data_IF_799795981442
#
_entry.id   IF_799795981442
#
_cell.length_a   1.000
_cell.length_b   1.000
_cell.length_c   1.000
_cell.angle_alpha   90.00
_cell.angle_beta   90.00
_cell.angle_gamma   90.00
#
_symmetry.space_group_name_H-M   'P 1'
#
loop_
_entity.id
_entity.type
_entity.pdbx_description
1 polymer ?
#
# COMPACT_ATOMS: atom_id res chain seq x y z
N UNK A 1 1.04 -17.42 24.21
CA UNK A 1 0.01 -16.70 22.95
C UNK A 1 0.38 -17.07 21.68
N UNK A 2 -0.54 -17.33 21.22
CA UNK A 2 -0.54 -17.37 19.64
C UNK A 2 -0.11 -15.58 18.97
N UNK A 3 0.74 -15.22 18.79
CA UNK A 3 0.88 -13.81 18.11
C UNK A 3 -0.10 -13.91 17.45
N UNK A 4 -0.92 -13.03 16.75
CA UNK A 4 -2.50 -12.22 16.13
C UNK A 4 -2.08 -11.05 15.40
N UNK A 5 -2.28 -10.88 14.05
CA UNK A 5 -2.21 -9.33 13.34
C UNK A 5 -3.36 -8.72 13.41
N UNK A 6 -4.36 -10.22 12.93
CA UNK A 6 -5.76 -9.71 12.57
C UNK A 6 -6.62 -10.36 13.21
N UNK A 7 -7.75 -10.50 13.97
CA UNK A 7 -8.69 -11.12 14.11
C UNK A 7 -8.98 -11.76 13.54
N UNK A 8 -9.08 -11.87 11.92
CA UNK A 8 -10.17 -12.73 10.93
C UNK A 8 -8.55 -13.54 10.22
N UNK A 9 -8.27 -14.67 10.07
CA UNK A 9 -7.64 -15.68 9.52
C UNK A 9 -7.59 -15.27 7.90
N UNK A 10 -8.97 -15.27 7.33
CA UNK A 10 -9.14 -14.84 6.10
C UNK A 10 -8.31 -13.57 5.34
N UNK A 11 -8.22 -12.51 6.11
CA UNK A 11 -7.99 -10.97 6.24
C UNK A 11 -6.45 -11.22 6.41
N UNK A 12 -5.96 -11.70 6.75
CA UNK A 12 -4.53 -11.90 7.09
C UNK A 12 -3.93 -12.85 5.99
N UNK A 13 -4.34 -13.56 4.96
CA UNK A 13 -4.02 -14.24 4.47
C UNK A 13 -3.85 -13.45 2.97
N UNK A 14 -5.15 -12.93 2.96
CA UNK A 14 -5.85 -11.93 1.79
C UNK A 14 -5.03 -10.33 1.88
N UNK A 15 -4.12 -10.58 3.07
CA UNK A 15 -3.02 -9.00 2.90
C UNK A 15 -1.84 -9.63 2.42
N UNK A 16 -1.42 -10.97 3.17
CA UNK A 16 -0.24 -11.44 2.32
C UNK A 16 -0.26 -11.64 1.03
N UNK A 17 -1.29 -12.09 0.67
CA UNK A 17 -1.58 -11.95 -1.00
C UNK A 17 -1.20 -10.96 -1.65
N UNK A 18 -1.83 -9.93 -0.91
CA UNK A 18 -1.99 -8.73 -1.84
C UNK A 18 -0.85 -7.76 -1.59
N UNK A 19 -0.15 -7.84 -0.50
CA UNK A 19 1.32 -7.20 -0.30
C UNK A 19 2.25 -7.93 -1.34
N UNK A 20 2.59 -9.81 -1.30
CA UNK A 20 3.16 -10.34 -2.48
C UNK A 20 2.68 -9.83 -3.93
N UNK A 21 1.65 -9.08 -4.43
CA UNK A 21 1.16 -9.16 -5.50
C UNK A 21 2.19 -7.61 -6.04
N UNK A 22 1.64 -6.87 -5.05
CA UNK A 22 2.34 -5.19 -4.89
C UNK A 22 3.82 -5.64 -4.65
N UNK A 23 4.65 -6.38 -3.88
CA UNK A 23 6.04 -6.47 -4.29
C UNK A 23 6.21 -6.80 -4.97
N UNK A 24 5.81 -8.10 -5.81
CA UNK A 24 6.43 -8.61 -7.35
C UNK A 24 6.05 -7.45 -8.33
N UNK A 25 4.80 -6.51 -8.84
CA UNK A 25 4.81 -5.28 -9.31
C UNK A 25 5.54 -4.08 -9.35
N UNK A 26 6.04 -4.15 -8.58
CA UNK A 26 6.67 -2.60 -8.11
C UNK A 26 7.91 -3.17 -8.04
N UNK A 27 8.70 -4.34 -8.08
CA UNK A 27 9.89 -4.45 -8.27
C UNK A 27 10.41 -5.03 -9.70
N UNK A 28 8.61 -5.27 -10.35
CA UNK A 28 8.87 -5.45 -12.25
C UNK A 28 8.80 -4.25 -12.23
N UNK A 29 8.13 -2.86 -11.78
CA UNK A 29 8.30 -1.43 -12.65
C UNK A 29 9.38 -1.03 -11.98
N UNK A 30 10.46 -1.24 -11.37
CA UNK A 30 12.01 -0.82 -10.94
C UNK A 30 12.16 -1.00 -11.61
N UNK A 31 12.71 -2.31 -12.19
CA UNK A 31 13.62 -3.26 -13.43
C UNK A 31 13.30 -2.50 -14.64
N UNK A 32 11.94 -2.58 -14.81
CA UNK A 32 11.78 -1.80 -16.13
C UNK A 32 12.21 -0.61 -16.01
N UNK A 33 12.31 0.17 -15.42
CA UNK A 33 12.27 1.80 -15.31
C UNK A 33 13.88 1.71 -15.68
N UNK A 34 14.59 1.13 -14.48
CA UNK A 34 16.24 0.91 -14.94
C UNK A 34 16.63 0.40 -16.31
N UNK A 35 16.37 -0.86 -16.61
CA UNK A 35 16.97 -0.89 -17.99
C UNK A 35 16.09 -0.43 -19.41
N UNK A 36 14.95 0.54 -19.25
CA UNK A 36 14.74 1.49 -19.88
C UNK A 36 15.35 2.95 -20.09
N UNK A 37 16.65 3.51 -18.87
CA UNK A 37 16.62 4.70 -18.53
C UNK A 37 15.90 5.73 -18.07
N UNK A 38 14.76 5.33 -17.61
CA UNK A 38 13.48 6.55 -17.26
C UNK A 38 13.94 7.13 -16.26
N UNK A 39 15.16 8.03 -16.34
CA UNK A 39 15.38 9.00 -15.01
C UNK A 39 15.94 10.39 -15.27
N UNK A 40 15.60 10.50 -17.35
CA UNK A 40 16.08 11.87 -17.97
C UNK A 40 15.30 12.92 -17.39
N UNK A 41 13.89 12.87 -16.92
CA UNK A 41 13.60 14.14 -16.00
C UNK A 41 13.75 14.12 -14.78
N UNK A 42 13.20 15.59 -14.39
CA UNK A 42 13.15 15.71 -13.05
C UNK A 42 11.45 14.78 -12.13
N UNK A 43 10.87 14.82 -13.03
CA UNK A 43 9.28 14.50 -12.79
C UNK A 43 9.51 12.80 -13.04
N UNK A 44 10.13 12.48 -14.44
CA UNK A 44 10.42 10.87 -14.26
C UNK A 44 11.22 10.03 -13.03
N UNK A 45 12.04 11.38 -12.49
CA UNK A 45 13.05 10.78 -10.73
C UNK A 45 11.91 10.56 -10.29
N UNK A 46 11.07 11.62 -9.88
CA UNK A 46 10.02 11.68 -9.11
C UNK A 46 9.14 10.41 -8.44
N UNK A 47 8.87 10.20 -9.75
CA UNK A 47 7.92 8.50 -10.53
C UNK A 47 8.98 7.43 -9.75
N UNK A 48 9.86 7.52 -10.61
CA UNK A 48 10.86 6.17 -9.94
C UNK A 48 10.77 6.55 -8.51
N UNK A 49 11.52 7.39 -8.10
CA UNK A 49 11.52 7.25 -6.74
C UNK A 49 10.59 6.81 -6.13
N UNK A 50 9.47 7.16 -6.44
CA UNK A 50 8.17 6.92 -5.83
C UNK A 50 7.99 5.24 -5.86
N UNK A 51 8.13 4.48 -6.89
CA UNK A 51 7.77 3.23 -7.16
C UNK A 51 9.04 2.53 -6.44
N UNK A 52 9.87 2.95 -6.59
CA UNK A 52 11.18 2.15 -5.60
C UNK A 52 10.37 2.08 -4.34
N UNK A 53 10.27 3.39 -3.69
CA UNK A 53 9.98 3.40 -1.96
C UNK A 53 8.47 2.48 -2.15
N UNK A 54 7.62 2.10 -2.84
CA UNK A 54 6.52 1.33 -2.80
C UNK A 54 6.87 0.21 -3.15
N UNK A 55 7.99 0.07 -3.89
CA UNK A 55 8.95 -1.82 -3.69
C UNK A 55 9.33 -2.18 -2.35
N UNK A 56 10.00 -1.20 -1.53
CA UNK A 56 10.75 -0.89 -0.59
C UNK A 56 9.91 -1.11 0.67
N UNK A 57 8.66 -0.33 0.59
CA UNK A 57 7.14 -0.90 2.02
C UNK A 57 6.76 -2.06 1.73
N UNK A 58 6.36 -1.92 0.24
CA UNK A 58 5.49 -3.56 -0.14
C UNK A 58 6.09 -4.72 0.86
N UNK A 59 8.05 -4.80 0.11
CA UNK A 59 8.54 -5.80 0.73
C UNK A 59 8.68 -5.82 2.38
N UNK A 60 8.53 -4.70 3.10
CA UNK A 60 8.83 -4.83 4.12
C UNK A 60 7.10 -4.81 4.92
N UNK A 61 6.46 -4.62 4.50
CA UNK A 61 4.95 -4.75 4.96
C UNK A 61 4.65 -6.39 4.30
N UNK A 62 5.31 -7.52 3.58
CA UNK A 62 4.99 -8.34 3.34
C UNK A 62 5.88 -9.15 4.75
N UNK A 63 7.21 -8.61 5.00
CA UNK A 63 8.00 -9.46 5.78
C UNK A 63 7.39 -9.18 7.49
N UNK A 64 7.09 -8.30 7.56
CA UNK A 64 6.12 -7.72 9.08
C UNK A 64 5.19 -8.77 8.78
N UNK A 65 4.40 -8.89 7.88
CA UNK A 65 3.12 -9.80 8.05
C UNK A 65 3.07 -11.35 8.10
N UNK A 66 4.00 -11.54 7.69
CA UNK A 66 5.31 -13.01 7.90
C UNK A 66 5.43 -13.17 9.41
N UNK A 67 6.26 -12.52 9.70
CA UNK A 67 6.65 -12.28 11.08
C UNK A 67 5.98 -12.08 12.23
N UNK A 68 4.31 -11.58 11.72
CA UNK A 68 3.24 -10.99 12.29
C UNK A 68 3.63 -10.47 13.34
N UNK A 69 4.70 -8.80 13.01
CA UNK A 69 4.83 -7.79 13.88
C UNK A 69 3.76 -6.70 14.02
N UNK A 70 3.25 -6.41 15.18
CA UNK A 70 2.06 -5.58 15.25
C UNK A 70 2.19 -3.96 14.82
N UNK A 71 3.23 -3.82 13.89
CA UNK A 71 3.39 -2.68 12.84
C UNK A 71 3.41 -3.13 11.56
N UNK A 72 2.85 -4.40 11.14
CA UNK A 72 2.56 -4.57 9.85
C UNK A 72 1.16 -3.89 9.21
N UNK A 73 0.24 -3.65 10.43
CA UNK A 73 -0.98 -2.74 9.60
C UNK A 73 -0.69 -1.79 9.17
N UNK A 74 -0.01 -1.36 10.46
CA UNK A 74 0.18 0.43 10.00
C UNK A 74 1.23 0.89 8.49
N UNK A 75 2.10 -0.31 8.28
CA UNK A 75 3.31 -0.06 7.04
C UNK A 75 2.03 -0.73 5.98
N UNK A 76 1.27 -1.36 6.11
CA UNK A 76 0.68 -1.56 4.54
C UNK A 76 -0.53 -0.47 4.86
N UNK A 77 -1.22 0.29 5.47
CA UNK A 77 -2.30 1.29 5.51
C UNK A 77 -1.23 2.24 5.12
N UNK A 78 0.50 2.57 5.15
CA UNK A 78 0.94 3.97 4.85
C UNK A 78 1.36 3.19 3.02
N UNK A 79 1.41 2.18 2.82
CA UNK A 79 1.73 1.99 1.33
C UNK A 79 0.39 1.62 0.27
N UNK A 80 -0.49 1.57 1.19
CA UNK A 80 -1.48 2.05 0.44
C UNK A 80 -2.01 3.54 0.43
N UNK A 81 -2.19 4.14 1.05
CA UNK A 81 -2.10 5.73 0.97
C UNK A 81 -0.96 6.45 -0.11
N UNK A 82 0.24 5.71 -0.09
CA UNK A 82 1.14 6.10 -1.15
C UNK A 82 1.17 6.12 -2.27
N UNK A 83 0.48 4.47 -2.30
CA UNK A 83 -0.19 4.14 -3.56
C UNK A 83 -1.61 5.00 -3.98
N UNK A 84 -2.26 5.24 -3.30
CA UNK A 84 -3.69 6.22 -3.90
C UNK A 84 -2.89 7.99 -4.49
N UNK A 85 -2.04 8.20 -3.47
CA UNK A 85 -0.97 9.69 -3.44
C UNK A 85 -0.46 9.33 -4.88
N UNK A 86 0.20 8.36 -5.21
CA UNK A 86 1.14 8.37 -6.61
C UNK A 86 -0.07 8.34 -7.54
N UNK A 87 -0.59 6.93 -7.37
CA UNK A 87 -1.94 7.00 -8.36
C UNK A 87 -2.87 8.40 -8.84
N UNK A 88 -2.94 9.61 -7.82
CA UNK A 88 -3.95 10.64 -7.68
C UNK A 88 -2.81 11.88 -8.55
N UNK A 89 -1.70 11.90 -8.19
CA UNK A 89 -0.69 12.66 -8.79
C UNK A 89 -0.16 12.19 -10.51
N UNK A 90 -0.65 10.61 -11.04
CA UNK A 90 -0.72 10.63 -12.25
C UNK A 90 -1.89 11.10 -13.10
N UNK A 91 -3.31 10.61 -12.07
CA UNK A 91 -4.28 11.47 -12.56
C UNK A 91 -4.26 12.87 -12.79
N UNK A 92 -3.73 13.86 -11.75
CA UNK A 92 -4.15 14.80 -11.51
C UNK A 92 -3.29 15.43 -13.25
N UNK A 93 -1.92 15.16 -13.24
CA UNK A 93 -1.13 15.13 -14.55
C UNK A 93 -1.71 14.89 -15.44
N UNK A 94 -2.63 13.57 -15.90
CA UNK A 94 -3.25 13.22 -17.18
C UNK A 94 -4.50 14.55 -17.17
N UNK A 95 -4.86 14.69 -16.75
CA UNK A 95 -5.98 15.82 -16.48
C UNK A 95 -5.47 17.16 -16.72
N UNK A 96 -4.20 17.76 -16.16
CA UNK A 96 -4.08 19.33 -15.77
C UNK A 96 -2.71 19.72 -16.82
N UNK A 97 -1.69 18.55 -17.05
CA UNK A 97 -0.67 18.84 -18.21
C UNK A 97 -0.82 18.09 -19.75
N UNK A 98 -1.07 16.66 -19.15
CA UNK A 98 -1.66 16.62 -20.62
C UNK A 98 -3.12 16.74 -21.28
N UNK A 99 -3.74 17.05 -20.75
CA UNK A 99 -5.63 17.40 -21.18
C UNK A 99 -6.19 16.39 -21.71
N UNK A 100 -5.48 15.21 -22.52
CA UNK A 100 -6.39 13.95 -22.38
C UNK A 100 -6.17 12.97 -21.18
N UNK A 101 -7.40 12.44 -20.59
CA UNK A 101 -7.63 11.51 -19.81
C UNK A 101 -7.60 10.02 -19.94
N UNK A 102 -6.52 9.75 -20.39
CA UNK A 102 -6.87 8.01 -21.18
C UNK A 102 -7.07 8.26 -22.56
N UNK A 103 -7.40 7.10 -23.64
CA UNK A 103 -7.77 6.88 -24.74
C UNK A 103 -9.49 6.53 -25.23
N UNK A 104 -9.41 5.86 -23.94
CA UNK A 104 -10.65 4.76 -23.96
C UNK A 104 -11.84 4.82 -22.77
N UNK A 105 -13.04 4.93 -23.29
CA UNK A 105 -13.57 5.07 -21.40
C UNK A 105 -13.25 4.03 -20.41
N UNK A 106 -12.71 2.93 -20.72
CA UNK A 106 -12.65 2.26 -19.85
C UNK A 106 -11.40 3.06 -18.82
N UNK A 107 -10.72 3.95 -19.10
CA UNK A 107 -9.93 4.43 -18.05
C UNK A 107 -10.22 5.34 -17.56
N UNK A 108 -11.09 6.09 -17.48
CA UNK A 108 -12.47 6.64 -16.76
C UNK A 108 -12.80 6.09 -15.79
N UNK A 109 -13.19 4.56 -16.40
CA UNK A 109 -14.28 3.68 -15.26
C UNK A 109 -13.00 2.61 -14.46
N UNK A 110 -12.08 2.45 -15.12
CA UNK A 110 -10.86 1.93 -14.16
C UNK A 110 -10.13 3.05 -13.01
N UNK A 111 -10.31 3.86 -13.08
CA UNK A 111 -9.69 4.76 -12.54
C UNK A 111 -10.28 5.17 -10.94
N UNK A 112 -11.55 5.31 -10.92
CA UNK A 112 -12.38 4.71 -9.59
C UNK A 112 -12.18 3.46 -8.94
N UNK A 113 -12.58 2.32 -9.92
CA UNK A 113 -12.81 1.00 -9.32
C UNK A 113 -11.51 0.93 -8.43
N UNK A 114 -10.19 1.43 -8.78
CA UNK A 114 -9.32 0.99 -8.39
C UNK A 114 -8.99 1.74 -6.95
N UNK A 115 -9.72 3.39 -7.03
CA UNK A 115 -9.59 3.74 -6.04
C UNK A 115 -10.37 2.73 -4.56
N UNK A 116 -11.35 2.87 -4.97
CA UNK A 116 -12.65 1.74 -4.18
C UNK A 116 -12.16 0.59 -3.80
N UNK A 117 -11.30 -0.23 -4.53
CA UNK A 117 -10.63 -1.31 -4.41
C UNK A 117 -9.51 -1.31 -3.39
N UNK A 118 -8.92 -0.21 -3.43
CA UNK A 118 -7.77 0.36 -2.45
C UNK A 118 -8.01 0.72 -0.72
N UNK A 119 -9.65 1.86 -0.80
CA UNK A 119 -10.18 2.13 0.07
C UNK A 119 -10.65 1.00 0.89
N UNK A 120 -11.81 0.47 0.14
CA UNK A 120 -11.88 -0.80 0.62
C UNK A 120 -11.47 -2.04 1.25
N UNK A 121 -9.92 -1.92 0.92
CA UNK A 121 -8.73 -2.68 1.68
C UNK A 121 -8.33 -2.38 2.85
N UNK A 122 -8.58 -0.81 3.13
CA UNK A 122 -7.78 0.19 3.78
C UNK A 122 -9.23 0.09 4.72
N UNK A 123 -10.02 -0.13 4.75
CA UNK A 123 -10.85 -0.41 5.76
C UNK A 123 -11.07 -1.80 6.54
N UNK A 124 -11.05 -2.72 5.77
CA UNK A 124 -10.75 -3.96 5.64
C UNK A 124 -10.16 -4.47 6.76
N UNK A 125 -8.91 -3.79 6.67
CA UNK A 125 -7.49 -3.38 7.37
C UNK A 125 -8.00 -3.22 8.96
N UNK A 126 -8.33 -1.52 8.68
CA UNK A 126 -8.41 -1.53 9.63
C UNK A 126 -9.67 -1.92 10.87
N UNK A 127 -10.91 -2.40 10.27
CA UNK A 127 -11.90 -3.13 10.76
C UNK A 127 -11.87 -4.41 11.53
N UNK A 128 -10.55 -5.24 11.09
CA UNK A 128 -10.22 -6.32 11.64
C UNK A 128 -8.65 -6.50 11.86
N UNK A 129 -8.28 -5.06 12.27
CA UNK A 129 -7.50 -5.28 13.37
C UNK A 129 -7.18 -5.92 14.81
N UNK A 130 -6.43 -6.37 15.08
CA UNK A 130 -6.66 -7.08 16.51
C UNK A 130 -6.63 -6.09 18.07
N UNK A 131 -7.62 -5.97 18.65
CA UNK A 131 -8.10 -5.19 19.60
C UNK A 131 -6.88 -5.45 20.54
N UNK A 132 -6.46 -6.46 21.18
CA UNK A 132 -5.57 -6.48 21.29
C UNK A 132 -4.22 -5.67 21.98
N UNK A 133 -4.07 -4.81 21.09
CA UNK A 133 -3.49 -3.41 20.39
C UNK A 133 -4.71 -2.10 21.68
N UNK A 134 -5.62 -1.96 21.64
CA UNK A 134 -5.96 -1.43 22.83
C UNK A 134 -5.85 -1.69 23.92
N UNK A 135 -5.87 -2.75 24.08
CA UNK A 135 -5.40 -3.53 25.75
C UNK A 135 -4.24 -3.29 26.44
N UNK A 136 -3.15 -2.98 25.55
CA UNK A 136 -1.83 -2.82 26.28
C UNK A 136 -1.57 -1.48 26.25
N UNK A 137 -2.41 -0.05 25.62
CA UNK A 137 -2.51 0.95 25.92
C UNK A 137 -3.28 1.70 27.28
N UNK A 138 -4.31 0.74 27.52
CA UNK A 138 -4.72 0.98 28.67
C UNK A 138 -3.89 0.43 29.96
N UNK A 139 -3.26 -0.94 29.86
CA UNK A 139 -2.08 -1.22 30.71
C UNK A 139 -0.80 -0.28 30.65
N UNK A 140 -0.34 0.54 29.65
CA UNK A 140 0.53 1.71 29.90
C UNK A 140 -0.04 2.69 31.32
N UNK A 141 0.34 2.28 32.42
CA UNK A 141 -0.08 3.36 33.44
C UNK A 141 -0.72 2.40 34.36
N UNK A 142 -1.19 1.36 34.71
CA UNK A 142 -1.94 0.19 35.95
C UNK A 142 -0.76 0.03 36.12
N UNK A 143 -0.12 0.60 37.06
CA UNK A 143 1.26 -0.24 38.31
C UNK A 143 -0.23 -0.52 39.12
N UNK A 144 0.05 -1.99 38.98
CA UNK A 144 -0.99 -3.05 39.78
C UNK A 144 -0.21 -3.01 41.44
N UNK A 145 -0.60 -1.56 42.33
CA UNK A 145 -0.54 -2.05 43.67
C UNK A 145 -0.67 -3.25 44.32
#
# INVERSE_FOLDING_TARGET
MKRRVFKYKIVYWLSILINLIFSALFWFATVNRIITNSFLTKRDFIYSLSIVILAILSTIGLVSLIIKNKRSIRIFSYTLILLMATFTLGVLESIFISGNFGNDINDYVLSPILYLMMIGILILIQKSKDNSMFLEIEEIGRHTD
#
